data_IF_425654949277
#
_entry.id   IF_425654949277
#
_cell.length_a   1.000
_cell.length_b   1.000
_cell.length_c   1.000
_cell.angle_alpha   90.00
_cell.angle_beta   90.00
_cell.angle_gamma   90.00
#
_symmetry.space_group_name_H-M   'P 1'
#
loop_
_entity.id
_entity.type
_entity.pdbx_description
1 polymer ?
#
# COMPACT_ATOMS: atom_id res chain seq x y z
N UNK A 1 -17.97 -17.33 -19.11
CA UNK A 1 -16.77 -16.74 -19.66
C UNK A 1 -16.83 -15.07 -19.84
N UNK A 2 -16.37 -14.72 -19.09
CA UNK A 2 -16.42 -13.26 -19.39
C UNK A 2 -15.64 -12.47 -20.06
N UNK A 3 -15.44 -12.48 -21.24
CA UNK A 3 -14.90 -11.50 -22.31
C UNK A 3 -14.65 -10.25 -22.54
N UNK A 4 -13.83 -9.54 -21.04
CA UNK A 4 -13.51 -8.20 -21.16
C UNK A 4 -11.91 -8.21 -20.54
N UNK A 5 -11.28 -7.37 -21.83
CA UNK A 5 -9.92 -7.65 -21.74
C UNK A 5 -9.91 -6.27 -20.13
N UNK A 6 -9.16 -6.71 -19.17
CA UNK A 6 -8.93 -5.90 -17.98
C UNK A 6 -7.37 -4.73 -18.34
N UNK A 7 -7.90 -3.49 -18.46
CA UNK A 7 -6.44 -2.80 -18.42
C UNK A 7 -6.45 -1.76 -17.40
N UNK A 8 -5.11 -2.05 -16.24
CA UNK A 8 -4.65 -1.61 -15.53
C UNK A 8 -3.40 -0.49 -16.02
N UNK A 9 -4.06 0.85 -15.66
CA UNK A 9 -2.74 2.24 -15.24
C UNK A 9 -1.97 2.42 -14.19
N UNK A 10 -0.99 2.18 -14.17
CA UNK A 10 0.04 2.51 -12.71
C UNK A 10 0.76 3.59 -12.92
N UNK A 11 0.78 4.67 -12.55
CA UNK A 11 1.47 5.77 -12.36
C UNK A 11 2.18 5.72 -11.01
N UNK A 12 3.17 6.06 -10.80
CA UNK A 12 4.05 6.04 -9.82
C UNK A 12 5.22 7.24 -9.42
N UNK A 13 4.65 8.50 -8.96
CA UNK A 13 5.64 9.81 -8.57
C UNK A 13 6.23 9.48 -7.34
N UNK A 14 8.05 9.30 -7.15
CA UNK A 14 8.66 9.04 -5.78
C UNK A 14 9.42 10.37 -6.16
N UNK A 15 9.36 10.86 -5.04
CA UNK A 15 10.53 12.26 -4.51
C UNK A 15 10.96 11.99 -3.29
N UNK A 16 12.18 11.94 -3.37
CA UNK A 16 13.04 12.02 -2.50
C UNK A 16 13.90 13.28 -1.80
N UNK A 17 12.85 13.14 -0.58
CA UNK A 17 13.39 14.77 0.38
C UNK A 17 14.92 15.32 0.71
N UNK A 18 15.11 13.55 0.97
CA UNK A 18 17.04 13.42 1.77
C UNK A 18 17.27 11.99 1.82
N UNK A 19 18.59 11.67 2.22
CA UNK A 19 19.13 9.99 2.24
C UNK A 19 18.06 9.38 3.21
N UNK A 20 17.32 9.61 3.97
CA UNK A 20 16.55 8.97 4.98
C UNK A 20 14.46 9.22 4.35
N UNK A 21 14.58 10.31 3.84
CA UNK A 21 12.94 10.44 3.54
C UNK A 21 12.26 10.53 2.01
N UNK A 22 11.68 9.75 1.97
CA UNK A 22 10.66 9.84 0.28
C UNK A 22 9.51 9.74 0.44
N UNK A 23 8.86 10.00 -0.50
CA UNK A 23 7.31 9.86 -0.31
C UNK A 23 6.94 9.47 -2.05
N UNK A 24 6.28 8.04 -1.84
CA UNK A 24 5.61 7.49 -2.80
C UNK A 24 4.31 8.30 -3.16
N UNK A 25 4.14 8.71 -4.29
CA UNK A 25 2.22 8.61 -4.55
C UNK A 25 2.54 7.52 -6.00
N UNK A 26 0.82 6.66 -5.73
CA UNK A 26 0.66 6.12 -6.43
C UNK A 26 -0.58 6.25 -7.06
N UNK A 27 -1.14 6.32 -8.29
CA UNK A 27 -2.39 6.84 -8.66
C UNK A 27 -2.72 4.89 -9.66
N UNK A 28 -3.85 4.56 -9.37
CA UNK A 28 -4.25 3.01 -9.72
C UNK A 28 -5.51 3.48 -10.68
N UNK A 29 -5.03 2.98 -11.71
CA UNK A 29 -6.67 2.63 -12.73
C UNK A 29 -7.02 1.75 -13.26
N UNK A 30 -8.02 0.83 -12.68
CA UNK A 30 -8.01 -0.23 -13.68
C UNK A 30 -9.16 -0.21 -14.28
N UNK A 31 -9.27 -1.69 -15.14
CA UNK A 31 -10.70 -1.60 -16.01
C UNK A 31 -11.35 -0.43 -17.36
N UNK A 32 -9.84 0.01 -17.76
CA UNK A 32 -9.97 1.23 -18.18
C UNK A 32 -11.06 0.80 -19.87
N UNK A 33 -10.58 -0.26 -20.30
CA UNK A 33 -11.28 -0.25 -21.47
C UNK A 33 -12.41 -0.92 -21.86
N UNK A 34 -13.41 -1.26 -21.26
CA UNK A 34 -15.08 -2.30 -21.43
C UNK A 34 -15.72 -1.33 -20.35
N UNK A 35 -17.23 -1.69 -20.76
CA UNK A 35 -18.27 -1.23 -20.64
C UNK A 35 -18.58 -2.07 -19.06
N UNK A 36 -17.67 -1.96 -18.11
CA UNK A 36 -17.60 -2.98 -17.09
C UNK A 36 -18.31 -1.24 -16.09
N UNK A 37 -19.15 -2.31 -14.72
CA UNK A 37 -19.78 -1.67 -13.95
C UNK A 37 -19.03 -1.22 -12.66
N UNK A 38 -17.50 -1.69 -12.87
CA UNK A 38 -16.21 -1.83 -11.75
C UNK A 38 -14.99 -0.67 -12.41
N UNK A 39 -15.04 0.44 -12.48
CA UNK A 39 -14.19 1.05 -12.69
C UNK A 39 -13.42 1.62 -11.82
N UNK A 40 -12.38 1.21 -11.32
CA UNK A 40 -11.95 1.47 -9.74
C UNK A 40 -10.59 2.85 -10.29
N UNK A 41 -10.55 3.74 -9.38
CA UNK A 41 -9.31 4.26 -9.43
C UNK A 41 -8.91 4.82 -7.88
N UNK A 42 -7.80 3.83 -7.44
CA UNK A 42 -7.00 4.24 -6.04
C UNK A 42 -5.64 5.21 -6.02
N UNK A 43 -6.30 5.98 -5.03
CA UNK A 43 -4.71 6.69 -4.41
C UNK A 43 -3.98 6.09 -3.46
N UNK A 44 -3.23 5.79 -4.11
CA UNK A 44 -1.91 5.94 -2.64
C UNK A 44 -0.84 6.80 -2.00
N UNK A 45 -0.86 6.81 -1.14
CA UNK A 45 0.30 7.75 -0.31
C UNK A 45 1.09 7.21 0.15
N UNK A 46 2.57 7.12 0.59
CA UNK A 46 3.82 6.49 0.99
C UNK A 46 4.62 7.22 1.41
N UNK A 47 4.62 7.76 2.64
CA UNK A 47 5.91 8.18 3.77
C UNK A 47 6.66 7.11 4.04
N UNK A 48 8.31 7.35 3.58
CA UNK A 48 9.03 6.28 4.16
C UNK A 48 10.17 6.89 4.58
N UNK A 49 10.76 6.72 6.18
CA UNK A 49 11.82 7.15 6.60
C UNK A 49 12.20 6.20 7.17
N UNK A 50 13.45 6.22 6.77
CA UNK A 50 14.74 5.25 6.85
C UNK A 50 15.96 6.18 7.72
N UNK A 51 16.51 4.73 8.40
CA UNK A 51 17.75 5.74 9.66
C UNK A 51 17.90 4.51 9.92
N UNK A 52 19.25 4.72 9.71
CA UNK A 52 20.21 2.60 10.24
C UNK A 52 19.33 1.39 9.98
N UNK A 53 18.75 0.95 10.81
CA UNK A 53 18.15 -0.19 10.45
C UNK A 53 16.32 -0.04 10.98
N UNK A 54 16.02 1.39 11.17
CA UNK A 54 14.88 1.74 11.50
C UNK A 54 14.11 2.24 10.09
N UNK A 55 13.08 1.31 9.63
CA UNK A 55 12.75 1.96 8.61
C UNK A 55 10.88 2.21 8.61
N UNK A 56 10.37 3.51 8.74
CA UNK A 56 8.76 3.57 9.64
C UNK A 56 8.35 4.48 8.33
N UNK A 57 7.00 3.70 7.40
CA UNK A 57 5.98 4.08 6.48
C UNK A 57 4.71 4.17 6.83
N UNK A 58 4.65 5.40 6.85
CA UNK A 58 3.10 6.04 6.81
C UNK A 58 2.10 5.68 5.18
N UNK A 59 1.76 4.97 5.46
CA UNK A 59 0.19 4.37 4.53
C UNK A 59 -0.91 5.19 4.42
N UNK A 60 -1.52 5.20 2.82
CA UNK A 60 -2.69 5.94 3.08
C UNK A 60 -3.15 5.49 1.61
N UNK A 61 -4.63 5.09 1.28
CA UNK A 61 -5.31 4.47 0.51
C UNK A 61 -6.67 5.41 0.29
N UNK A 62 -7.03 5.31 -0.55
CA UNK A 62 -8.59 6.08 -1.13
C UNK A 62 -8.78 5.44 -2.78
N UNK A 63 -10.10 5.14 -2.35
CA UNK A 63 -10.43 4.71 -3.59
C UNK A 63 -11.73 6.44 -3.75
N UNK A 64 -11.52 6.33 -4.97
CA UNK A 64 -12.40 7.44 -5.46
C UNK A 64 -13.72 6.98 -6.31
N UNK A 65 -14.82 7.86 -5.57
CA UNK A 65 -15.98 7.44 -6.30
C UNK A 65 -16.19 8.51 -7.69
N UNK A 66 -14.88 8.72 -8.23
CA UNK A 66 -15.62 9.48 -9.75
C UNK A 66 -15.68 8.36 -10.83
N UNK A 67 -15.20 7.12 -10.18
CA UNK A 67 -15.11 6.56 -11.63
C UNK A 67 -16.01 4.73 -10.93
N UNK A 68 -16.03 4.77 -9.76
CA UNK A 68 -16.78 3.42 -8.75
C UNK A 68 -17.47 3.84 -8.06
N UNK A 69 -18.92 3.42 -7.72
CA UNK A 69 -19.98 4.38 -6.92
C UNK A 69 -19.02 3.86 -5.02
N UNK A 70 -18.34 2.67 -5.50
CA UNK A 70 -17.59 2.41 -3.62
C UNK A 70 -16.57 3.28 -3.18
N UNK A 71 -16.81 4.76 -2.55
CA UNK A 71 -15.51 5.20 -2.09
C UNK A 71 -15.50 4.53 -0.52
N UNK A 72 -14.09 3.90 -0.22
CA UNK A 72 -13.25 4.01 0.97
C UNK A 72 -12.11 4.35 1.02
N UNK A 73 -11.89 4.52 2.77
CA UNK A 73 -10.43 4.94 2.88
C UNK A 73 -9.85 4.40 4.14
N UNK A 74 -8.68 3.75 3.93
CA UNK A 74 -7.83 3.18 4.78
C UNK A 74 -6.27 3.77 4.93
N UNK A 75 -5.90 3.78 6.34
CA UNK A 75 -4.64 4.26 6.54
C UNK A 75 -3.77 3.08 7.22
N UNK A 76 -2.58 3.33 7.93
CA UNK A 76 -1.50 2.26 8.42
C UNK A 76 -0.16 3.32 8.34
N UNK A 77 0.59 2.56 9.56
CA UNK A 77 1.74 2.58 10.08
C UNK A 77 2.53 1.22 9.90
N UNK A 78 3.47 1.37 9.52
CA UNK A 78 4.60 0.13 9.39
C UNK A 78 6.00 0.72 10.40
N UNK A 79 6.88 0.05 11.00
CA UNK A 79 7.56 -0.22 11.47
C UNK A 79 8.17 -1.32 11.54
N UNK A 80 9.34 -1.37 10.79
CA UNK A 80 10.60 -2.72 10.46
C UNK A 80 11.90 -1.72 11.22
N UNK A 81 12.31 -3.29 12.18
CA UNK A 81 13.71 -3.25 12.13
C UNK A 81 14.30 -3.85 11.13
N UNK A 82 15.12 -3.52 9.99
CA UNK A 82 15.60 -4.12 8.90
C UNK A 82 16.85 -3.84 8.46
N UNK A 83 17.32 -4.95 7.41
CA UNK A 83 18.75 -5.35 7.10
C UNK A 83 19.29 -5.81 8.73
N UNK A 84 19.37 -6.34 9.58
CA UNK A 84 19.94 -6.48 10.57
C UNK A 84 20.85 -7.99 9.86
N UNK A 85 22.47 -7.83 10.19
CA UNK A 85 23.17 -8.92 9.75
C UNK A 85 23.35 -9.73 10.72
N UNK A 86 23.09 -10.74 10.74
CA UNK A 86 23.23 -12.39 11.20
C UNK A 86 24.47 -12.80 11.43
N UNK A 87 24.76 -12.83 9.91
CA UNK A 87 25.59 -14.09 9.49
C UNK A 87 25.70 -13.46 8.28
N UNK A 88 27.31 -13.74 7.62
CA UNK A 88 27.74 -12.77 6.39
C UNK A 88 26.66 -13.40 5.47
N UNK A 89 25.63 -14.34 4.73
CA UNK A 89 24.37 -14.39 4.09
C UNK A 89 23.25 -14.46 4.44
N UNK A 90 23.12 -14.14 5.63
CA UNK A 90 21.71 -13.97 6.32
C UNK A 90 21.42 -12.32 6.98
N UNK A 91 20.39 -11.80 6.69
CA UNK A 91 19.68 -10.91 6.91
C UNK A 91 18.59 -10.77 7.45
N UNK A 92 18.49 -10.20 8.55
CA UNK A 92 17.12 -10.73 9.33
C UNK A 92 16.30 -9.33 9.37
N UNK A 93 15.02 -9.08 9.35
CA UNK A 93 13.57 -7.85 9.44
C UNK A 93 12.94 -8.20 10.00
N UNK A 94 12.32 -7.72 11.15
CA UNK A 94 11.31 -7.66 11.83
C UNK A 94 10.59 -6.26 11.92
N UNK A 95 9.02 -6.82 11.77
CA UNK A 95 8.06 -5.04 11.54
C UNK A 95 6.94 -5.54 11.73
N UNK A 96 6.31 -4.44 12.52
CA UNK A 96 4.79 -4.88 12.97
C UNK A 96 3.94 -3.50 11.84
N UNK A 97 2.80 -3.88 11.57
CA UNK A 97 1.76 -2.89 10.68
C UNK A 97 0.73 -3.14 11.43
N UNK A 98 0.41 -1.63 11.37
CA UNK A 98 -1.18 -1.42 11.71
C UNK A 98 -1.57 -0.95 10.48
N UNK A 99 -3.26 -1.35 10.13
CA UNK A 99 -3.49 -1.05 9.43
C UNK A 99 -5.43 -0.42 9.82
N UNK A 100 -5.95 0.64 9.59
CA UNK A 100 -6.90 1.16 9.65
C UNK A 100 -7.73 1.28 8.45
N UNK A 101 -9.25 0.94 8.65
CA UNK A 101 -9.73 1.67 7.30
C UNK A 101 -11.28 2.32 8.46
N UNK A 102 -11.26 3.47 8.75
CA UNK A 102 -12.03 4.17 9.59
C UNK A 102 -13.38 4.55 8.45
N UNK A 103 -13.40 4.56 7.03
CA UNK A 103 -14.62 4.64 6.03
C UNK A 103 -14.70 3.64 5.31
N UNK A 104 -15.86 3.27 4.87
CA UNK A 104 -16.30 2.50 3.36
C UNK A 104 -17.41 2.91 3.48
N UNK A 105 -18.20 3.57 2.10
CA UNK A 105 -19.60 3.44 1.60
C UNK A 105 -20.20 2.54 1.40
N UNK A 106 -19.36 0.97 1.53
CA UNK A 106 -20.46 -0.23 1.19
C UNK A 106 -19.60 -1.05 2.14
N UNK A 107 -20.16 -0.90 3.49
CA UNK A 107 -19.70 -1.60 4.79
C UNK A 107 -19.99 -3.23 4.54
N UNK A 108 -21.03 -3.42 3.94
CA UNK A 108 -21.27 -5.09 3.46
C UNK A 108 -20.00 -5.59 2.52
N UNK A 109 -19.70 -5.15 1.75
CA UNK A 109 -18.76 -5.73 0.74
C UNK A 109 -17.52 -5.32 1.25
N UNK A 110 -17.11 -4.15 1.44
CA UNK A 110 -15.52 -3.73 2.50
C UNK A 110 -16.22 -3.42 3.69
N UNK A 111 -15.88 -3.91 4.75
CA UNK A 111 -16.08 -4.26 6.04
C UNK A 111 -15.26 -2.90 7.02
N UNK A 112 -15.26 -1.85 7.43
CA UNK A 112 -14.24 -1.42 8.19
C UNK A 112 -13.55 -2.13 9.14
N UNK A 113 -12.67 -3.34 8.96
CA UNK A 113 -11.31 -3.58 9.48
C UNK A 113 -10.28 -2.70 10.13
N UNK A 114 -10.27 -3.64 11.34
CA UNK A 114 -8.64 -2.67 11.80
C UNK A 114 -7.74 -4.44 11.48
N UNK A 115 -6.38 -4.20 11.54
CA UNK A 115 -5.45 -5.34 10.79
C UNK A 115 -4.36 -5.08 12.06
N UNK A 116 -3.36 -5.93 12.56
CA UNK A 116 -2.29 -6.11 13.14
C UNK A 116 -1.40 -7.17 12.54
N UNK A 117 -0.92 -6.96 11.80
CA UNK A 117 0.30 -7.94 11.08
C UNK A 117 1.76 -7.36 11.67
N UNK A 118 2.26 -8.79 12.22
CA UNK A 118 3.72 -9.30 12.29
C UNK A 118 4.63 -9.82 11.47
N UNK A 119 5.50 -8.97 10.86
CA UNK A 119 6.26 -9.75 9.81
C UNK A 119 7.55 -10.30 9.85
N UNK A 120 7.86 -11.14 10.18
CA UNK A 120 9.50 -11.47 9.72
C UNK A 120 10.35 -12.15 8.54
N UNK A 121 10.78 -11.50 8.02
CA UNK A 121 11.79 -11.53 6.59
C UNK A 121 13.41 -11.76 7.02
N UNK A 122 13.68 -13.11 6.42
CA UNK A 122 14.55 -13.27 6.31
C UNK A 122 15.34 -13.58 4.80
N UNK A 123 16.42 -13.25 4.36
CA UNK A 123 16.86 -12.39 3.24
C UNK A 123 18.36 -13.51 3.01
N UNK A 124 18.18 -14.24 2.66
CA UNK A 124 19.62 -15.49 2.06
C UNK A 124 20.49 -14.76 0.54
N UNK A 125 21.68 -14.57 1.17
CA UNK A 125 22.22 -14.12 -0.22
C UNK A 125 23.45 -15.11 -0.86
#
# INVERSE_FOLDING_TARGET
ADKGSDLSFLLITSYKISPTLTIDHTSIFTNLVFDRAEKDWINRVRLLYSKKHWDVTLLAWQNNKVLDPTEYYSGGVTVYYSRVPVSPHVLLSAGLTGVKMPHSSHPDEFPPRNGILLTLVCVVH
#
